data_IF_182344650373
#
_entry.id   IF_182344650373
#
_cell.length_a   1.000
_cell.length_b   1.000
_cell.length_c   1.000
_cell.angle_alpha   90.00
_cell.angle_beta   90.00
_cell.angle_gamma   90.00
#
_symmetry.space_group_name_H-M   'P 1'
#
loop_
_entity.id
_entity.type
_entity.pdbx_description
1 polymer ?
#
# COMPACT_ATOMS: atom_id res chain seq x y z
N UNK A 1 16.31 2.65 3.69
CA UNK A 1 16.00 4.04 2.70
C UNK A 1 15.05 5.12 3.22
N UNK A 2 14.51 6.05 2.80
CA UNK A 2 13.99 6.95 3.07
C UNK A 2 12.33 7.28 2.68
N UNK A 3 11.85 7.78 3.40
CA UNK A 3 10.39 7.72 2.53
C UNK A 3 10.20 8.83 1.28
N UNK A 4 9.60 7.98 0.27
CA UNK A 4 10.14 8.52 -0.99
C UNK A 4 9.08 9.85 -1.14
N UNK A 5 7.78 10.17 -0.23
CA UNK A 5 7.51 11.37 -0.13
C UNK A 5 7.81 12.66 0.42
N UNK A 6 8.84 12.32 1.71
CA UNK A 6 8.91 12.95 2.33
C UNK A 6 9.62 13.88 1.82
N UNK A 7 10.63 13.02 1.20
CA UNK A 7 11.90 13.18 0.44
C UNK A 7 11.83 14.26 -1.33
N UNK A 8 10.54 13.96 -1.64
CA UNK A 8 9.99 14.73 -2.84
C UNK A 8 9.44 16.21 -2.71
N UNK A 9 8.38 15.76 -1.72
CA UNK A 9 7.29 16.96 -1.04
C UNK A 9 7.71 17.90 -0.38
N UNK A 10 8.63 17.42 0.77
CA UNK A 10 9.24 18.01 1.27
C UNK A 10 10.84 18.06 2.26
N UNK A 11 11.34 17.38 1.19
CA UNK A 11 12.90 17.22 0.97
C UNK A 11 13.87 16.97 2.83
N UNK A 12 12.62 16.13 3.04
CA UNK A 12 12.50 15.59 4.40
C UNK A 12 13.44 14.14 4.23
N UNK A 13 13.99 13.56 5.29
CA UNK A 13 15.08 12.48 4.99
C UNK A 13 14.34 11.39 6.90
N UNK A 14 12.65 11.22 6.58
CA UNK A 14 11.85 10.51 7.22
C UNK A 14 12.38 8.97 6.89
N UNK A 15 13.17 7.93 7.81
CA UNK A 15 12.84 6.47 7.89
C UNK A 15 11.65 6.04 7.38
N UNK A 16 11.86 5.48 6.13
CA UNK A 16 10.54 4.24 5.37
C UNK A 16 11.01 3.24 6.83
N UNK A 17 9.48 2.61 6.76
CA UNK A 17 9.01 1.42 7.60
C UNK A 17 8.23 0.52 6.54
N UNK A 18 7.88 0.48 5.85
CA UNK A 18 7.50 -0.21 4.07
C UNK A 18 7.95 -0.01 2.63
N UNK A 19 7.63 -0.69 2.74
CA UNK A 19 7.69 -0.49 1.03
C UNK A 19 5.99 -0.66 0.51
N UNK A 20 6.10 0.23 -0.86
CA UNK A 20 4.54 -0.01 -1.70
C UNK A 20 4.64 -1.37 -2.56
N UNK A 21 3.25 -2.03 -1.68
CA UNK A 21 3.32 -3.64 -2.60
C UNK A 21 3.00 -3.33 -4.08
N UNK A 22 2.89 -2.38 -4.67
CA UNK A 22 2.19 -1.78 -6.45
C UNK A 22 3.21 -1.32 -7.19
N UNK A 23 4.20 -0.52 -6.28
CA UNK A 23 4.98 0.77 -6.97
C UNK A 23 6.36 0.47 -6.61
N UNK A 24 7.06 -0.42 -5.23
CA UNK A 24 8.14 -0.51 -4.82
C UNK A 24 8.37 0.74 -3.89
N UNK A 25 7.74 2.20 -4.01
CA UNK A 25 8.41 3.12 -3.00
C UNK A 25 8.14 3.00 -1.67
N UNK A 26 9.79 3.60 -1.14
CA UNK A 26 9.61 3.57 0.26
C UNK A 26 8.53 4.34 1.31
N UNK A 27 7.79 3.93 1.91
CA UNK A 27 6.61 4.64 3.02
C UNK A 27 7.28 5.00 4.42
N UNK A 28 7.54 5.94 4.84
CA UNK A 28 7.12 6.44 6.87
C UNK A 28 5.28 5.74 6.95
N UNK A 29 5.55 6.04 8.29
CA UNK A 29 4.21 5.48 8.70
C UNK A 29 3.03 6.53 8.42
N UNK A 30 3.26 7.87 8.38
CA UNK A 30 1.97 8.63 7.91
C UNK A 30 1.82 8.79 6.00
N UNK A 31 2.82 8.14 5.43
CA UNK A 31 2.91 7.99 3.96
C UNK A 31 2.56 6.72 3.44
N UNK A 32 2.27 5.60 4.63
CA UNK A 32 1.78 4.28 4.70
C UNK A 32 0.06 3.79 4.58
N UNK A 33 -0.57 3.88 3.49
CA UNK A 33 -2.01 3.04 3.57
C UNK A 33 -2.10 1.28 3.50
N UNK A 34 -2.88 0.96 4.46
CA UNK A 34 -2.99 -0.27 4.46
C UNK A 34 -4.74 -1.03 3.89
N UNK A 35 -4.28 -1.69 3.18
CA UNK A 35 -5.55 -2.39 2.40
C UNK A 35 -5.89 -4.05 2.74
N UNK A 36 -6.95 -4.62 2.64
CA UNK A 36 -6.99 -6.00 2.05
C UNK A 36 -7.28 -6.25 0.97
N UNK A 37 -5.92 -6.72 0.24
CA UNK A 37 -5.87 -7.19 -1.45
C UNK A 37 -6.49 -8.41 -1.84
N UNK A 38 -7.47 -8.39 -2.82
CA UNK A 38 -7.83 -10.17 -3.29
C UNK A 38 -7.25 -9.86 -4.83
N UNK A 39 -7.19 -10.76 -5.57
CA UNK A 39 -6.85 -11.16 -6.51
C UNK A 39 -8.32 -11.97 -7.16
N UNK A 40 -9.02 -11.77 -8.42
CA UNK A 40 -9.87 -12.23 -9.70
C UNK A 40 -8.93 -13.53 -9.83
N UNK A 41 -9.07 -14.65 -9.62
CA UNK A 41 -8.27 -15.75 -9.87
C UNK A 41 -8.83 -16.77 -10.67
N UNK A 42 -9.04 -16.57 -12.17
CA UNK A 42 -9.71 -17.19 -13.16
C UNK A 42 -11.62 -16.62 -13.04
N UNK A 43 -11.85 -16.50 -14.74
CA UNK A 43 -13.31 -16.21 -14.70
C UNK A 43 -14.04 -17.24 -15.60
N UNK A 44 -14.82 -18.35 -14.32
CA UNK A 44 -15.28 -19.23 -14.69
C UNK A 44 -16.96 -19.00 -14.89
N UNK A 45 -17.64 -18.47 -16.49
CA UNK A 45 -19.46 -18.55 -15.91
C UNK A 45 -20.04 -19.31 -14.70
N UNK A 46 -20.21 -18.39 -13.89
CA UNK A 46 -21.24 -19.49 -12.69
C UNK A 46 -20.17 -19.47 -11.09
N UNK A 47 -19.12 -19.05 -11.03
CA UNK A 47 -18.16 -19.07 -9.71
C UNK A 47 -16.91 -17.72 -10.20
N UNK A 48 -17.08 -17.22 -9.74
CA UNK A 48 -16.11 -16.45 -9.59
C UNK A 48 -15.06 -16.79 -8.08
N UNK A 49 -13.95 -16.85 -8.65
CA UNK A 49 -12.89 -17.52 -7.22
C UNK A 49 -12.23 -16.08 -7.01
N UNK A 50 -12.42 -15.68 -5.75
CA UNK A 50 -11.52 -14.45 -5.58
C UNK A 50 -10.23 -15.15 -4.46
N UNK A 51 -8.82 -14.72 -4.54
CA UNK A 51 -8.09 -15.02 -4.07
C UNK A 51 -8.03 -14.08 -2.83
N UNK A 52 -7.92 -14.22 -1.46
CA UNK A 52 -7.26 -13.54 -0.16
C UNK A 52 -5.72 -13.46 -0.31
N UNK A 53 -5.14 -12.13 -0.47
CA UNK A 53 -3.50 -12.04 -0.64
C UNK A 53 -3.00 -11.49 0.69
N UNK A 54 -4.35 -10.90 1.79
CA UNK A 54 -3.97 -10.58 3.31
C UNK A 54 -3.85 -9.24 2.87
N UNK A 55 -3.21 -8.30 4.10
CA UNK A 55 -2.75 -7.19 4.53
C UNK A 55 -1.65 -6.46 3.20
N UNK A 56 -2.00 -5.69 2.69
CA UNK A 56 -0.66 -5.36 2.14
C UNK A 56 -0.53 -3.45 2.22
N UNK A 57 0.68 -2.74 2.20
CA UNK A 57 0.99 -1.79 2.51
C UNK A 57 1.06 -1.25 0.98
N UNK A 58 0.70 0.49 0.70
CA UNK A 58 0.39 1.26 0.08
C UNK A 58 1.47 2.85 0.17
N UNK A 59 1.62 2.76 -0.91
CA UNK A 59 2.21 4.44 -0.83
C UNK A 59 0.47 5.06 -1.15
N UNK A 60 0.90 6.67 -0.78
CA UNK A 60 -1.03 7.24 -1.31
C UNK A 60 -0.90 7.75 -2.30
N UNK A 61 -0.24 7.78 -3.50
CA UNK A 61 -0.44 7.40 -4.81
C UNK A 61 -0.83 6.03 -5.33
N UNK A 62 -0.99 4.96 -4.94
CA UNK A 62 -1.15 3.55 -5.21
C UNK A 62 -2.25 3.17 -4.59
N UNK A 63 -2.52 3.93 -3.60
CA UNK A 63 -3.79 3.36 -2.22
C UNK A 63 -5.04 2.83 -3.22
N UNK A 64 -5.29 1.55 -2.66
CA UNK A 64 -6.61 1.60 -3.19
C UNK A 64 -7.58 2.36 -2.40
N UNK A 65 -8.83 2.80 -2.87
CA UNK A 65 -10.12 3.08 -1.90
C UNK A 65 -10.59 2.68 -0.91
N UNK A 66 -10.31 1.62 -0.49
CA UNK A 66 -10.42 0.67 0.48
C UNK A 66 -9.34 0.60 1.62
N UNK A 67 -7.98 1.63 0.92
CA UNK A 67 -7.31 1.40 2.08
C UNK A 67 -6.88 2.68 3.12
N UNK A 68 -6.58 2.38 4.44
CA UNK A 68 -6.84 3.46 5.32
C UNK A 68 -5.29 3.73 5.61
N UNK A 69 -5.32 4.88 6.49
CA UNK A 69 -3.98 5.40 7.11
C UNK A 69 -3.31 4.35 8.36
N UNK A 70 -2.52 4.22 8.33
CA UNK A 70 -1.45 3.38 9.56
C UNK A 70 -1.46 4.85 10.52
N UNK A 71 -2.43 4.26 11.44
CA UNK A 71 -2.79 4.64 13.15
C UNK A 71 -1.67 4.62 14.06
N UNK A 72 -0.69 5.50 14.58
CA UNK A 72 0.25 5.50 15.40
C UNK A 72 -0.03 5.71 16.55
N UNK A 73 0.12 4.42 17.37
CA UNK A 73 -0.41 4.41 18.97
C UNK A 73 0.91 5.04 19.86
#
# INVERSE_FOLDING_TARGET
MNCFECATEHQATTPAVTVCSQCGAASCVQHTRVAHAHKEVGYSPGAPSERDLGRRMFCPTCAPESAHAVEVR
#
